data_IF_875181369137
#
_entry.id   IF_875181369137
#
_cell.length_a   1.000
_cell.length_b   1.000
_cell.length_c   1.000
_cell.angle_alpha   90.00
_cell.angle_beta   90.00
_cell.angle_gamma   90.00
#
_symmetry.space_group_name_H-M   'P 1'
#
loop_
_entity.id
_entity.type
_entity.pdbx_description
1 polymer ?
#
# COMPACT_ATOMS: atom_id res chain seq x y z
N UNK A 1 -12.78 -2.45 5.80
CA UNK A 1 -13.82 -1.71 4.95
C UNK A 1 -13.67 -2.80 3.91
N UNK A 2 -15.00 -3.02 3.42
CA UNK A 2 -15.45 -3.98 2.09
C UNK A 2 -15.62 -2.95 0.83
N UNK A 3 -14.96 -3.52 -0.09
CA UNK A 3 -15.64 -2.44 -1.82
C UNK A 3 -16.37 -3.42 -2.36
N UNK A 4 -17.50 -2.57 -2.74
CA UNK A 4 -18.06 -2.96 -4.07
C UNK A 4 -18.12 -3.09 -5.07
N UNK A 5 -17.49 -3.88 -5.84
CA UNK A 5 -17.51 -3.92 -7.23
C UNK A 5 -18.20 -3.54 -8.51
N UNK A 6 -19.43 -3.63 -8.04
CA UNK A 6 -20.43 -3.19 -8.85
C UNK A 6 -20.85 -1.91 -8.80
N UNK A 7 -21.32 -1.31 -7.65
CA UNK A 7 -21.68 0.09 -7.48
C UNK A 7 -20.55 0.93 -7.12
N UNK A 8 -19.21 0.75 -6.84
CA UNK A 8 -18.22 1.49 -7.14
C UNK A 8 -18.09 2.50 -5.73
N UNK A 9 -18.50 1.44 -4.38
CA UNK A 9 -18.35 2.09 -3.23
C UNK A 9 -17.85 1.35 -2.18
N UNK A 10 -17.31 1.49 -1.29
CA UNK A 10 -16.70 1.73 0.23
C UNK A 10 -17.58 1.69 1.17
N UNK A 11 -17.66 0.13 1.92
CA UNK A 11 -18.58 0.44 3.24
C UNK A 11 -17.53 0.25 4.40
N UNK A 12 -17.81 1.51 5.18
CA UNK A 12 -17.21 1.74 6.46
C UNK A 12 -17.35 0.85 7.84
N UNK A 13 -16.82 1.10 8.97
CA UNK A 13 -17.23 0.15 9.91
C UNK A 13 -18.46 -0.10 10.38
N UNK A 14 -19.29 1.13 10.47
CA UNK A 14 -20.75 1.70 10.66
C UNK A 14 -21.73 1.83 9.53
N UNK A 15 -21.10 0.38 8.23
CA UNK A 15 -22.42 0.14 7.52
C UNK A 15 -22.44 1.63 6.77
N UNK A 16 -22.05 2.94 6.84
CA UNK A 16 -22.47 3.87 5.98
C UNK A 16 -21.45 3.54 4.51
N UNK A 17 -21.75 3.82 3.50
CA UNK A 17 -21.12 4.44 2.51
C UNK A 17 -20.80 5.14 1.88
N UNK A 18 -19.21 5.05 1.25
CA UNK A 18 -18.27 5.88 0.66
C UNK A 18 -18.19 6.14 -0.88
N UNK A 19 -19.08 7.15 -1.23
CA UNK A 19 -19.09 6.68 -2.91
C UNK A 19 -18.47 7.84 -3.30
N UNK A 20 -17.94 7.61 -4.68
CA UNK A 20 -16.89 8.41 -5.36
C UNK A 20 -17.08 10.21 -5.50
N UNK A 21 -16.20 11.11 -4.63
CA UNK A 21 -16.69 12.58 -4.38
C UNK A 21 -15.82 13.22 -6.14
N UNK A 22 -15.05 12.65 -6.19
CA UNK A 22 -13.75 13.46 -7.48
C UNK A 22 -12.71 12.35 -7.69
N UNK A 23 -12.22 12.67 -8.87
CA UNK A 23 -10.94 12.04 -9.48
C UNK A 23 -10.15 12.91 -9.26
N UNK A 24 -8.89 12.65 -8.67
CA UNK A 24 -7.50 13.96 -8.71
C UNK A 24 -5.93 13.10 -9.50
N UNK A 25 -6.06 14.36 -9.80
CA UNK A 25 -5.22 14.16 -11.06
C UNK A 25 -3.35 14.71 -10.54
N UNK A 26 -2.43 14.08 -10.23
CA UNK A 26 -1.35 14.65 -9.78
C UNK A 26 -0.25 14.60 -10.69
N UNK A 27 0.28 15.25 -11.31
CA UNK A 27 1.56 15.43 -11.99
C UNK A 27 2.78 15.85 -11.22
N UNK A 28 3.83 14.59 -11.57
CA UNK A 28 5.00 14.72 -10.68
C UNK A 28 5.69 15.74 -11.55
N UNK A 29 7.53 16.31 -10.95
CA UNK A 29 8.17 16.55 -11.63
C UNK A 29 8.62 16.02 -12.79
N UNK A 30 8.72 14.67 -13.01
CA UNK A 30 9.24 13.53 -13.53
C UNK A 30 7.98 13.58 -15.05
N UNK A 31 7.02 14.27 -14.99
CA UNK A 31 5.35 14.26 -16.22
C UNK A 31 4.89 13.07 -15.90
N UNK A 32 4.85 12.15 -14.81
CA UNK A 32 3.95 11.62 -14.19
C UNK A 32 2.95 11.86 -14.08
N UNK A 33 1.75 11.30 -14.54
CA UNK A 33 0.64 11.76 -14.14
C UNK A 33 -0.30 10.62 -13.11
N UNK A 34 -0.26 10.52 -11.99
CA UNK A 34 -1.04 9.92 -11.26
C UNK A 34 -2.71 9.96 -10.79
N UNK A 35 -3.27 9.23 -10.86
CA UNK A 35 -5.03 9.55 -10.80
C UNK A 35 -5.09 8.71 -9.81
N UNK A 36 -5.76 9.27 -8.45
CA UNK A 36 -6.48 9.32 -7.10
C UNK A 36 -8.02 9.44 -7.42
N UNK A 37 -8.65 7.95 -6.65
CA UNK A 37 -10.26 8.42 -7.03
C UNK A 37 -10.42 8.33 -5.36
N UNK A 38 -11.21 9.53 -5.18
CA UNK A 38 -11.38 10.13 -3.72
C UNK A 38 -12.85 9.50 -3.49
N UNK A 39 -13.16 8.80 -2.21
CA UNK A 39 -14.52 8.63 -1.99
C UNK A 39 -14.36 9.38 -0.28
N UNK A 40 -15.84 9.92 -0.65
CA UNK A 40 -16.09 10.69 0.95
C UNK A 40 -17.29 10.07 1.48
N UNK A 41 -17.13 9.56 2.71
CA UNK A 41 -18.41 9.31 3.57
C UNK A 41 -19.52 10.13 3.45
N UNK A 42 -20.83 9.96 3.24
CA UNK A 42 -22.36 10.16 3.00
C UNK A 42 -22.32 11.12 4.76
N UNK A 43 -22.07 10.84 6.22
CA UNK A 43 -22.22 11.19 6.94
C UNK A 43 -21.19 10.90 8.25
N UNK A 44 -20.24 11.54 8.61
CA UNK A 44 -19.59 11.10 10.03
C UNK A 44 -20.24 11.39 11.12
N UNK A 45 -21.25 12.04 11.65
CA UNK A 45 -21.55 13.52 12.43
C UNK A 45 -21.17 12.63 13.74
N UNK A 46 -22.44 11.64 13.37
CA UNK A 46 -22.64 10.77 15.06
C UNK A 46 -22.40 9.01 14.89
N UNK A 47 -20.83 8.87 14.46
CA UNK A 47 -20.38 7.56 14.05
C UNK A 47 -19.70 7.27 15.61
N UNK A 48 -19.58 6.72 16.27
CA UNK A 48 -19.29 6.03 17.68
C UNK A 48 -17.82 5.49 17.21
N UNK A 49 -17.40 5.27 15.98
CA UNK A 49 -15.92 4.65 14.91
C UNK A 49 -14.92 5.86 14.66
N UNK A 50 -15.87 6.96 15.23
CA UNK A 50 -14.90 8.11 14.17
C UNK A 50 -13.77 8.26 14.36
N UNK A 51 -13.63 8.23 15.86
CA UNK A 51 -11.83 7.94 16.48
C UNK A 51 -11.10 6.90 15.76
N UNK A 52 -11.43 6.11 15.56
CA UNK A 52 -10.32 5.01 15.00
C UNK A 52 -10.65 5.17 13.49
N UNK A 53 -11.51 5.14 13.07
CA UNK A 53 -11.30 5.75 11.29
C UNK A 53 -10.97 6.97 10.40
N UNK A 54 -11.00 7.87 11.55
CA UNK A 54 -9.94 9.19 11.18
C UNK A 54 -9.17 9.80 12.48
N UNK A 55 -7.29 9.40 11.95
CA UNK A 55 -6.80 9.04 12.98
C UNK A 55 -6.21 10.99 13.10
N UNK A 56 -6.45 11.81 14.17
CA UNK A 56 -5.51 12.69 14.10
C UNK A 56 -4.19 13.16 13.70
N UNK A 57 -4.10 13.35 12.53
CA UNK A 57 -2.84 13.95 11.80
C UNK A 57 -3.11 14.98 12.06
N UNK A 58 -2.03 15.97 12.63
CA UNK A 58 -2.06 17.47 12.60
C UNK A 58 -2.79 18.45 12.07
N UNK A 59 -4.28 17.41 11.70
CA UNK A 59 -5.21 18.40 11.17
C UNK A 59 -6.08 20.15 12.36
N UNK A 60 -5.86 21.06 11.52
CA UNK A 60 -6.65 21.91 12.30
C UNK A 60 -7.76 22.04 12.14
N UNK A 61 -8.56 21.05 11.58
CA UNK A 61 -10.16 20.98 11.87
C UNK A 61 -10.41 20.07 12.98
N UNK A 62 -11.47 20.44 13.75
CA UNK A 62 -11.87 19.40 15.28
C UNK A 62 -12.15 18.14 14.61
N UNK A 63 -12.07 16.76 15.18
CA UNK A 63 -12.60 15.58 15.03
C UNK A 63 -13.87 15.63 14.31
N UNK A 64 -14.86 15.97 14.99
CA UNK A 64 -16.05 16.39 15.26
C UNK A 64 -16.61 16.71 14.05
N UNK A 65 -15.90 17.70 13.44
CA UNK A 65 -16.15 18.46 12.00
C UNK A 65 -16.06 17.09 10.75
N UNK A 66 -14.89 16.88 10.90
CA UNK A 66 -14.56 15.88 9.91
C UNK A 66 -15.08 14.82 9.68
N UNK A 67 -14.90 14.30 8.19
CA UNK A 67 -15.97 13.62 7.29
C UNK A 67 -14.78 12.64 6.45
N UNK A 68 -14.80 11.12 6.82
CA UNK A 68 -13.69 10.46 6.40
C UNK A 68 -13.71 10.34 4.71
N UNK A 69 -12.53 10.57 4.26
CA UNK A 69 -11.99 10.56 2.70
C UNK A 69 -11.46 9.58 2.75
N UNK A 70 -11.28 8.86 1.98
CA UNK A 70 -10.32 7.73 1.39
C UNK A 70 -9.96 7.97 -0.06
N UNK A 71 -8.21 7.97 -0.18
CA UNK A 71 -8.09 8.22 -1.30
C UNK A 71 -7.67 6.68 -2.18
N UNK A 72 -7.77 6.52 -3.37
CA UNK A 72 -7.84 5.16 -3.90
C UNK A 72 -6.76 5.67 -5.06
N UNK A 73 -5.44 4.92 -5.22
CA UNK A 73 -4.87 4.65 -6.58
C UNK A 73 -5.53 3.49 -6.93
N UNK A 74 -6.84 3.20 -8.33
CA UNK A 74 -7.08 1.90 -8.49
C UNK A 74 -5.93 1.16 -9.40
N UNK A 75 -5.24 2.57 -10.63
CA UNK A 75 -4.04 1.61 -11.12
C UNK A 75 -3.24 0.95 -10.11
N UNK A 76 -2.41 1.90 -9.22
CA UNK A 76 -1.67 1.52 -8.48
C UNK A 76 -1.89 -0.15 -7.91
N UNK A 77 -2.99 0.00 -7.09
CA UNK A 77 -3.77 -1.56 -6.59
C UNK A 77 -3.82 -2.78 -7.88
N UNK A 78 -4.09 -2.01 -9.01
CA UNK A 78 -4.15 -3.37 -10.60
C UNK A 78 -3.12 -3.73 -10.13
N UNK A 79 -1.91 -3.18 -10.59
CA UNK A 79 -0.57 -3.18 -10.66
C UNK A 79 0.13 -4.54 -9.45
N UNK A 80 -0.15 -3.82 -8.21
CA UNK A 80 0.49 -4.46 -7.16
C UNK A 80 -0.40 -5.69 -7.22
N UNK A 81 -1.79 -6.21 -7.60
CA UNK A 81 -2.05 -7.37 -7.95
C UNK A 81 -1.57 -8.18 -8.50
N UNK A 82 -1.67 -7.66 -9.95
CA UNK A 82 -0.81 -8.43 -11.00
C UNK A 82 0.65 -8.58 -11.23
N UNK A 83 1.47 -7.89 -10.08
CA UNK A 83 2.26 -8.03 -9.24
C UNK A 83 2.86 -9.61 -8.40
N UNK A 84 2.49 -9.16 -7.35
CA UNK A 84 1.72 -10.54 -6.44
C UNK A 84 1.30 -11.62 -7.13
N UNK A 85 0.66 -11.75 -8.21
CA UNK A 85 0.45 -13.40 -9.13
C UNK A 85 1.66 -13.65 -9.81
N UNK A 86 2.41 -12.51 -10.63
CA UNK A 86 3.75 -13.07 -10.63
C UNK A 86 4.93 -13.41 -9.66
N UNK A 87 5.04 -12.70 -8.34
CA UNK A 87 5.89 -13.31 -7.91
C UNK A 87 5.41 -14.63 -6.82
N UNK A 88 3.91 -14.93 -6.48
CA UNK A 88 3.78 -16.22 -6.52
C UNK A 88 3.94 -17.56 -7.47
N UNK A 89 4.01 -16.83 -8.33
CA UNK A 89 3.80 -18.13 -10.03
C UNK A 89 5.23 -19.09 -9.37
N UNK A 90 4.85 -20.74 -9.87
CA UNK A 90 6.15 -21.10 -9.97
C UNK A 90 7.34 -21.05 -10.17
N UNK A 91 6.96 -20.29 -11.13
CA UNK A 91 8.34 -20.19 -11.98
C UNK A 91 9.43 -18.79 -11.24
N UNK A 92 8.33 -18.09 -10.78
CA UNK A 92 9.00 -16.78 -9.88
C UNK A 92 9.65 -17.01 -8.89
N UNK A 93 8.62 -18.20 -7.98
CA UNK A 93 9.77 -18.99 -7.03
C UNK A 93 10.54 -19.40 -6.80
N UNK A 94 11.13 -20.43 -7.96
CA UNK A 94 11.72 -21.44 -8.27
C UNK A 94 13.23 -20.58 -8.37
N UNK A 95 12.94 -19.57 -9.24
CA UNK A 95 14.04 -17.93 -9.62
C UNK A 95 14.63 -17.80 -8.18
N UNK A 96 13.43 -17.16 -7.60
CA UNK A 96 14.15 -16.48 -6.48
C UNK A 96 14.80 -17.82 -5.49
N UNK A 97 14.72 -18.68 -5.36
CA UNK A 97 15.17 -19.52 -4.08
C UNK A 97 16.58 -19.96 -4.99
N UNK A 98 16.92 -19.96 -6.06
CA UNK A 98 18.23 -20.22 -7.25
C UNK A 98 18.77 -19.61 -6.57
N UNK A 99 18.40 -17.99 -6.98
CA UNK A 99 19.54 -16.85 -6.60
C UNK A 99 19.55 -16.74 -5.05
N UNK A 100 19.09 -17.19 -3.97
CA UNK A 100 19.28 -17.21 -2.93
C UNK A 100 20.43 -18.60 -2.73
N UNK A 101 20.22 -19.16 -2.87
CA UNK A 101 20.82 -20.42 -3.33
C UNK A 101 22.09 -20.08 -3.58
N UNK A 102 22.55 -19.58 -4.74
CA UNK A 102 23.53 -19.38 -5.77
C UNK A 102 24.14 -17.61 -4.42
N UNK A 103 23.54 -16.97 -4.15
CA UNK A 103 23.85 -15.95 -3.20
C UNK A 103 24.80 -16.67 -1.77
N UNK A 104 24.00 -17.44 -1.02
CA UNK A 104 24.22 -17.83 0.42
C UNK A 104 25.63 -19.26 -0.56
N UNK A 105 26.01 -19.93 -1.66
CA UNK A 105 26.82 -20.43 -1.89
C UNK A 105 28.49 -19.54 -1.98
N UNK A 106 28.14 -18.49 -2.71
CA UNK A 106 29.33 -17.36 -2.83
C UNK A 106 29.65 -17.28 -1.76
N UNK A 107 28.74 -16.43 -0.44
CA UNK A 107 29.05 -16.31 0.93
C UNK A 107 29.62 -17.08 1.64
N UNK A 108 29.22 -18.71 1.70
CA UNK A 108 30.04 -20.15 2.03
C UNK A 108 31.13 -19.79 1.72
N UNK A 109 31.72 -20.21 0.73
CA UNK A 109 33.04 -19.91 -0.23
C UNK A 109 33.82 -18.68 0.24
N UNK A 110 33.48 -17.49 0.20
CA UNK A 110 34.35 -16.40 0.84
C UNK A 110 34.18 -16.32 2.48
N UNK A 111 33.62 -16.84 3.20
CA UNK A 111 33.42 -17.54 4.75
C UNK A 111 34.78 -18.59 5.12
N UNK A 112 34.91 -19.21 4.43
CA UNK A 112 35.92 -20.55 4.63
C UNK A 112 36.77 -20.45 3.84
N UNK A 113 37.06 -19.86 2.57
CA UNK A 113 38.17 -20.03 1.88
C UNK A 113 39.28 -18.96 2.39
N UNK A 114 38.24 -17.92 2.61
CA UNK A 114 38.64 -16.13 2.91
C UNK A 114 39.20 -16.36 4.18
N UNK A 115 38.51 -17.32 5.24
CA UNK A 115 38.56 -17.08 6.72
C UNK A 115 37.77 -15.67 6.98
N UNK A 116 36.50 -15.46 6.20
CA UNK A 116 36.19 -13.70 6.38
C UNK A 116 34.76 -14.00 7.59
N UNK A 117 35.34 -13.39 8.80
CA UNK A 117 34.45 -13.62 9.78
C UNK A 117 33.63 -12.95 10.67
N UNK A 118 34.10 -11.45 9.55
CA UNK A 118 32.82 -10.68 9.79
C UNK A 118 33.34 -9.74 9.04
N UNK A 119 31.96 -8.72 8.44
CA UNK A 119 32.29 -7.50 7.86
C UNK A 119 33.49 -6.08 8.95
N UNK A 120 34.32 -5.75 8.79
CA UNK A 120 34.70 -4.72 9.33
C UNK A 120 34.42 -3.42 8.46
N UNK A 121 33.41 -2.83 9.11
CA UNK A 121 34.02 -1.56 8.43
C UNK A 121 34.39 -0.62 9.07
N UNK A 122 35.31 -0.18 8.53
CA UNK A 122 36.23 0.94 8.85
C UNK A 122 35.23 2.06 8.41
N UNK A 123 34.65 2.75 8.99
CA UNK A 123 34.20 4.19 8.61
C UNK A 123 35.38 5.01 8.70
#
# INVERSE_FOLDING_TARGET
MEYDKISDFYTCKNNRKLTVSHIRHNKTKTGYVSEKTIYTCENCSDCPCKSDCIKDNNCKTPLGERTKVLQVAKTFIKHRKEDLERIISDERVLYRMNRSIQAEGSFGDLKQDIQFRRYLSKG
#
